data_IF_041149433734
#
_entry.id   IF_041149433734
#
_cell.length_a   1.000
_cell.length_b   1.000
_cell.length_c   1.000
_cell.angle_alpha   90.00
_cell.angle_beta   90.00
_cell.angle_gamma   90.00
#
_symmetry.space_group_name_H-M   'P 1'
#
loop_
_entity.id
_entity.type
_entity.pdbx_description
1 polymer ?
#
# COMPACT_ATOMS: atom_id res chain seq x y z
N UNK A 1 -0.01 -30.72 4.29
CA UNK A 1 -0.53 -29.71 4.15
C UNK A 1 0.23 -28.47 3.78
N UNK A 2 0.55 -27.74 3.08
CA UNK A 2 1.20 -26.76 2.72
C UNK A 2 0.94 -25.47 3.81
N UNK A 3 1.47 -24.69 4.47
CA UNK A 3 1.42 -23.83 4.88
C UNK A 3 1.21 -22.75 4.78
N UNK A 4 0.03 -22.01 5.47
CA UNK A 4 -0.77 -21.10 4.62
C UNK A 4 0.19 -19.86 4.34
N UNK A 5 -0.36 -19.47 3.13
CA UNK A 5 0.28 -17.83 2.61
C UNK A 5 0.67 -16.81 3.69
N UNK A 6 2.01 -16.52 3.80
CA UNK A 6 1.85 -15.36 4.66
C UNK A 6 2.34 -13.93 3.77
N UNK A 7 1.56 -13.07 4.22
CA UNK A 7 1.69 -11.50 3.78
C UNK A 7 2.82 -10.43 4.92
N UNK A 8 3.57 -9.96 3.93
CA UNK A 8 4.07 -8.50 5.42
C UNK A 8 3.44 -7.10 4.71
N UNK A 9 2.83 -6.78 5.27
CA UNK A 9 1.57 -5.23 5.58
C UNK A 9 2.97 -4.25 5.55
N UNK A 10 3.20 -3.54 5.22
CA UNK A 10 4.06 -2.24 5.67
C UNK A 10 2.95 -1.22 5.57
N UNK A 11 2.93 -0.15 6.64
CA UNK A 11 2.12 0.97 7.00
C UNK A 11 0.95 -0.17 7.59
N UNK A 12 0.93 -1.67 8.40
CA UNK A 12 -0.11 -2.90 8.35
C UNK A 12 -0.70 -2.31 9.78
N UNK A 13 -0.17 -1.17 10.63
CA UNK A 13 -1.00 -0.83 11.66
C UNK A 13 -1.53 0.61 11.96
N UNK A 14 -2.17 0.63 11.01
CA UNK A 14 -3.42 1.53 10.91
C UNK A 14 -3.91 1.97 9.31
N UNK A 15 -4.90 2.28 9.72
CA UNK A 15 -5.27 2.92 7.86
C UNK A 15 -6.06 2.02 6.71
N UNK A 16 -5.41 1.85 5.86
CA UNK A 16 -5.38 1.11 4.95
C UNK A 16 -4.77 -0.22 5.17
N UNK A 17 -3.38 0.22 5.28
CA UNK A 17 -2.79 -1.26 5.85
C UNK A 17 -3.21 -1.88 6.88
N UNK A 18 -4.02 -1.71 8.22
CA UNK A 18 -4.48 -2.23 8.97
C UNK A 18 -5.47 -2.86 8.34
N UNK A 19 -6.42 -2.70 7.42
CA UNK A 19 -7.87 -3.22 6.97
C UNK A 19 -6.95 -4.13 5.77
N UNK A 20 -6.16 -3.79 5.54
CA UNK A 20 -5.67 -5.24 4.39
C UNK A 20 -4.95 -6.30 5.53
N UNK A 21 -4.40 -5.97 6.57
CA UNK A 21 -3.90 -6.97 7.81
C UNK A 21 -5.49 -8.02 8.22
N UNK A 22 -6.51 -7.33 8.43
CA UNK A 22 -7.79 -8.25 8.67
C UNK A 22 -8.37 -8.66 7.78
N UNK A 23 -8.23 -8.23 6.52
CA UNK A 23 -8.38 -9.03 5.59
C UNK A 23 -7.71 -10.17 5.18
N UNK A 24 -6.05 -10.37 4.92
CA UNK A 24 -5.43 -11.51 5.00
C UNK A 24 -5.90 -12.61 5.89
N UNK A 25 -6.01 -12.40 7.14
CA UNK A 25 -6.07 -12.63 8.41
C UNK A 25 -7.45 -13.26 8.21
N UNK A 26 -8.23 -12.94 7.67
CA UNK A 26 -9.85 -13.47 6.56
C UNK A 26 -9.77 -14.47 5.90
N UNK A 27 -8.84 -14.11 5.40
CA UNK A 27 -8.82 -15.08 3.97
C UNK A 27 -8.38 -16.63 4.95
N UNK A 28 -7.83 -16.41 6.41
CA UNK A 28 -7.15 -17.81 6.73
C UNK A 28 -5.33 -17.96 6.47
N UNK A 29 -5.22 -17.09 5.90
CA UNK A 29 -3.60 -16.63 5.81
C UNK A 29 -3.02 -15.69 7.00
N UNK A 30 -1.97 -15.77 6.84
CA UNK A 30 -0.76 -15.22 7.77
C UNK A 30 -0.24 -13.91 7.24
N UNK A 31 -0.33 -12.80 8.48
CA UNK A 31 -0.20 -11.55 8.13
C UNK A 31 1.30 -11.42 9.28
N UNK A 32 2.15 -10.31 8.59
CA UNK A 32 2.62 -9.45 9.68
C UNK A 32 2.61 -7.77 9.01
N UNK A 33 1.98 -7.48 10.28
CA UNK A 33 2.05 -5.92 10.15
C UNK A 33 2.86 -5.00 11.10
N UNK A 34 3.54 -4.81 9.55
CA UNK A 34 4.89 -3.88 9.66
C UNK A 34 4.39 -2.36 9.77
N UNK A 35 4.78 -1.54 10.63
CA UNK A 35 4.39 0.24 10.95
C UNK A 35 6.32 0.99 11.68
N UNK A 36 6.32 1.80 11.71
CA UNK A 36 7.23 2.46 11.81
C UNK A 36 6.75 3.01 13.59
N UNK A 37 5.70 3.57 14.01
CA UNK A 37 4.68 3.85 14.99
C UNK A 37 4.62 2.82 15.95
N UNK A 38 4.89 2.85 17.37
CA UNK A 38 4.84 1.99 18.63
C UNK A 38 3.60 2.11 19.13
N UNK A 39 2.91 3.17 18.80
CA UNK A 39 1.70 3.51 19.51
C UNK A 39 0.57 2.62 18.43
N UNK A 40 0.95 2.97 17.49
CA UNK A 40 -0.19 2.25 15.84
C UNK A 40 0.26 0.42 15.99
N UNK A 41 1.42 -0.14 16.71
CA UNK A 41 2.02 -1.25 16.42
C UNK A 41 1.00 -1.89 17.92
N UNK A 42 1.08 -0.51 18.98
CA UNK A 42 0.31 -1.54 20.42
C UNK A 42 -1.21 -1.46 20.56
N UNK A 43 -1.67 -0.07 19.40
CA UNK A 43 -3.33 -0.53 19.08
C UNK A 43 -3.55 -1.64 17.98
N UNK A 44 -2.74 -2.18 17.16
CA UNK A 44 -2.92 -3.48 16.10
C UNK A 44 -2.88 -4.65 17.31
N UNK A 45 -1.71 -4.84 17.89
CA UNK A 45 -2.27 -5.92 19.30
C UNK A 45 -3.56 -5.97 20.23
N UNK A 46 -3.42 -4.72 20.56
CA UNK A 46 -5.11 -4.91 21.43
C UNK A 46 -6.28 -4.72 20.13
N UNK A 47 -6.13 -4.48 18.98
CA UNK A 47 -7.03 -4.77 18.27
C UNK A 47 -7.89 -6.60 17.67
N UNK A 48 -6.14 -6.88 17.29
CA UNK A 48 -6.36 -7.90 16.95
C UNK A 48 -5.93 -9.69 17.79
N UNK A 49 -5.53 -8.91 18.71
CA UNK A 49 -5.51 -10.05 19.62
C UNK A 49 -3.69 -10.75 19.27
N UNK A 50 -3.75 -11.93 20.25
CA UNK A 50 -2.54 -12.27 20.25
C UNK A 50 -2.97 -13.83 19.64
N UNK A 51 -2.28 -14.33 18.06
CA UNK A 51 -2.68 -14.95 17.68
C UNK A 51 -1.57 -15.73 16.69
N UNK A 52 -1.46 -16.87 16.52
CA UNK A 52 -0.26 -17.41 15.88
C UNK A 52 0.05 -17.45 14.06
N UNK A 53 -1.36 -16.55 13.92
CA UNK A 53 -1.16 -16.23 12.34
C UNK A 53 -0.75 -14.88 12.19
N UNK A 54 -0.70 -13.95 13.22
CA UNK A 54 -0.34 -12.63 12.84
C UNK A 54 0.97 -12.17 13.68
N UNK A 55 2.03 -11.44 12.77
CA UNK A 55 3.04 -10.69 13.58
C UNK A 55 2.53 -9.73 13.27
N UNK A 56 3.53 -8.79 14.57
CA UNK A 56 3.51 -7.42 14.59
C UNK A 56 4.71 -6.81 14.71
N UNK A 57 5.31 -6.03 13.98
CA UNK A 57 6.71 -5.85 14.17
C UNK A 57 7.35 -4.05 13.84
N UNK A 58 8.52 -3.26 14.23
CA UNK A 58 8.58 -2.39 14.21
C UNK A 58 9.11 -2.44 12.67
N UNK A 59 8.94 -1.40 11.82
CA UNK A 59 9.88 -1.50 10.75
C UNK A 59 9.93 -0.13 10.27
N UNK A 60 10.97 0.67 9.97
CA UNK A 60 11.17 1.96 9.02
C UNK A 60 11.58 1.34 7.76
N UNK A 61 10.48 1.84 6.64
CA UNK A 61 10.70 1.75 5.56
C UNK A 61 11.97 2.26 4.91
N UNK A 62 12.18 3.48 4.92
CA UNK A 62 13.61 4.51 4.77
C UNK A 62 14.85 3.39 5.48
N UNK A 63 15.00 3.08 6.06
CA UNK A 63 16.23 2.45 6.92
C UNK A 63 16.51 0.97 5.85
N UNK A 64 17.28 0.67 4.84
CA UNK A 64 17.55 -0.59 3.83
C UNK A 64 17.82 -1.66 5.21
N UNK A 65 18.86 -1.00 5.89
CA UNK A 65 19.01 -2.45 6.75
C UNK A 65 17.99 -2.73 7.57
N UNK A 66 17.47 -2.20 8.22
CA UNK A 66 16.28 -2.79 8.84
C UNK A 66 15.26 -3.38 7.70
N UNK A 67 15.35 -2.84 6.50
CA UNK A 67 14.46 -3.59 6.05
C UNK A 67 14.90 -4.80 5.60
N UNK A 68 16.05 -5.19 5.36
CA UNK A 68 16.96 -6.49 5.33
C UNK A 68 16.43 -7.46 5.79
N UNK A 69 16.88 -6.85 7.17
CA UNK A 69 16.52 -7.93 8.79
C UNK A 69 15.22 -7.89 8.52
N UNK A 70 14.49 -7.35 8.39
CA UNK A 70 12.40 -7.57 8.47
C UNK A 70 12.26 -8.75 7.81
N UNK A 71 12.54 -8.31 6.28
CA UNK A 71 12.41 -9.47 5.40
C UNK A 71 12.95 -10.92 5.85
N UNK A 72 14.24 -11.10 6.00
CA UNK A 72 14.59 -12.33 6.10
C UNK A 72 13.88 -13.00 7.77
N UNK A 73 13.71 -12.63 8.47
CA UNK A 73 13.38 -12.62 9.45
C UNK A 73 11.97 -12.87 9.71
N UNK A 74 10.86 -12.39 8.79
CA UNK A 74 9.66 -12.54 8.63
C UNK A 74 9.45 -13.97 7.65
N UNK A 75 10.61 -14.26 6.47
CA UNK A 75 10.73 -15.23 5.74
C UNK A 75 11.38 -16.70 6.78
N UNK A 76 12.72 -16.40 7.24
CA UNK A 76 12.94 -17.47 8.19
C UNK A 76 11.90 -18.08 9.37
N UNK A 77 11.49 -16.79 10.34
CA UNK A 77 10.54 -17.42 11.30
C UNK A 77 9.04 -17.42 11.23
N UNK A 78 8.60 -16.39 10.54
CA UNK A 78 7.18 -16.56 10.37
C UNK A 78 6.65 -17.26 8.96
N UNK A 79 7.53 -18.13 8.69
CA UNK A 79 7.45 -18.94 6.96
C UNK A 79 7.26 -17.91 5.60
N UNK A 80 7.13 -19.13 4.53
CA UNK A 80 7.54 -18.08 3.18
C UNK A 80 6.81 -17.40 2.84
N UNK A 81 7.43 -16.33 2.76
CA UNK A 81 6.80 -14.86 2.08
C UNK A 81 5.93 -15.09 0.63
N UNK A 82 4.24 -15.06 0.65
CA UNK A 82 3.97 -15.23 -0.39
C UNK A 82 3.33 -14.09 -1.43
N UNK A 83 3.61 -13.19 -0.61
CA UNK A 83 3.42 -11.64 -1.18
C UNK A 83 3.62 -10.88 -0.06
N UNK A 84 3.65 -9.12 -0.42
CA UNK A 84 3.36 -8.23 0.35
C UNK A 84 2.90 -7.22 -0.20
N UNK A 85 2.44 -6.53 0.65
CA UNK A 85 1.27 -5.03 0.89
C UNK A 85 2.74 -3.93 1.34
N UNK A 86 2.89 -3.05 -0.07
CA UNK A 86 3.27 -1.90 0.23
C UNK A 86 2.60 -0.33 0.57
N UNK A 87 2.35 -0.12 2.03
CA UNK A 87 1.24 0.41 2.13
C UNK A 87 1.45 1.29 3.02
N UNK A 88 2.67 1.35 3.73
CA UNK A 88 3.44 2.82 4.50
C UNK A 88 3.48 3.91 3.61
N UNK A 89 3.47 4.97 3.94
CA UNK A 89 3.50 6.69 3.11
C UNK A 89 3.27 7.59 3.96
N UNK A 90 3.84 8.98 3.80
CA UNK A 90 3.13 10.19 4.28
C UNK A 90 2.69 10.92 2.96
N UNK A 91 1.65 11.61 3.67
CA UNK A 91 1.30 13.10 2.61
C UNK A 91 1.44 14.44 3.80
N UNK A 92 1.58 15.57 2.70
CA UNK A 92 1.87 16.82 3.06
C UNK A 92 1.09 17.54 2.00
N UNK A 93 0.28 18.21 2.40
CA UNK A 93 -0.41 19.21 1.77
C UNK A 93 0.13 20.47 1.70
N UNK A 94 0.89 20.97 0.90
CA UNK A 94 2.07 21.79 0.48
C UNK A 94 1.61 22.38 -0.70
N UNK A 95 1.20 23.65 -1.23
CA UNK A 95 1.51 24.51 -2.20
C UNK A 95 3.43 24.90 -2.94
N UNK A 96 3.12 24.13 -4.49
CA UNK A 96 4.48 23.70 -5.24
C UNK A 96 5.50 24.82 -4.44
N UNK A 97 5.36 26.37 -4.82
CA UNK A 97 6.08 27.18 -4.18
C UNK A 97 6.80 27.40 -3.09
N UNK A 98 6.41 26.40 -1.85
CA UNK A 98 6.52 26.65 -0.91
C UNK A 98 6.48 24.83 -0.07
N UNK A 99 6.86 24.09 -0.94
CA UNK A 99 7.57 23.02 -1.09
C UNK A 99 9.12 22.68 -1.07
N UNK A 100 9.46 22.40 0.26
CA UNK A 100 11.26 22.81 0.26
C UNK A 100 11.42 21.48 -0.30
N UNK A 101 12.99 21.32 -0.96
CA UNK A 101 13.57 19.94 -1.27
C UNK A 101 13.97 18.93 -0.07
N UNK A 102 13.72 19.42 1.30
CA UNK A 102 13.70 18.66 2.63
C UNK A 102 12.76 17.85 2.16
N UNK A 103 11.52 18.48 2.43
CA UNK A 103 10.28 18.13 2.53
C UNK A 103 9.83 16.88 1.17
N UNK A 104 9.89 17.21 0.25
CA UNK A 104 10.53 16.20 -1.05
C UNK A 104 10.80 15.41 -0.73
N UNK A 105 12.21 15.44 -0.48
CA UNK A 105 12.94 14.01 -0.47
C UNK A 105 12.53 13.28 0.42
N UNK A 106 11.72 13.18 2.16
CA UNK A 106 10.97 12.64 2.82
C UNK A 106 9.81 12.13 2.34
N UNK A 107 9.08 12.72 1.47
CA UNK A 107 8.10 12.12 0.89
C UNK A 107 8.65 10.79 -0.16
N UNK A 108 9.85 11.17 -0.71
CA UNK A 108 10.26 10.57 -1.50
C UNK A 108 10.74 8.95 -1.24
N UNK A 109 11.24 9.41 0.09
CA UNK A 109 12.32 8.42 0.95
C UNK A 109 11.52 7.16 1.34
N UNK A 110 10.24 7.74 1.75
CA UNK A 110 9.42 6.67 2.25
C UNK A 110 7.97 5.92 1.79
N UNK A 111 7.92 7.17 0.70
CA UNK A 111 6.63 6.65 -0.23
C UNK A 111 6.96 5.84 -1.31
N UNK A 112 8.28 6.32 -1.69
CA UNK A 112 8.70 5.45 -3.30
C UNK A 112 10.32 4.53 -2.81
N UNK A 113 10.93 5.26 -2.39
CA UNK A 113 12.50 4.41 -2.02
C UNK A 113 12.05 3.31 -1.06
N UNK A 114 11.27 3.77 -0.12
CA UNK A 114 10.71 2.65 1.12
C UNK A 114 10.08 1.19 0.48
N UNK A 115 9.14 1.68 -0.75
CA UNK A 115 8.65 0.64 -1.28
C UNK A 115 9.23 -0.36 -1.96
N UNK A 116 10.19 0.51 -3.12
CA UNK A 116 11.21 0.02 -3.72
C UNK A 116 11.82 -1.14 -2.52
N UNK A 117 12.77 -0.51 -1.56
CA UNK A 117 13.30 -1.63 -0.72
C UNK A 117 12.77 -2.66 -0.27
N UNK A 118 11.53 -2.80 -0.37
CA UNK A 118 10.81 -3.87 0.94
C UNK A 118 10.18 -4.63 -0.41
N UNK A 119 10.03 -4.15 -1.28
CA UNK A 119 9.77 -4.79 -2.89
C UNK A 119 11.04 -5.86 -3.42
N UNK A 120 11.82 -5.29 -3.48
CA UNK A 120 13.54 -5.74 -4.02
C UNK A 120 13.68 -7.08 -2.77
N UNK A 121 13.65 -6.43 -1.42
CA UNK A 121 14.09 -8.02 -0.62
C UNK A 121 13.08 -8.98 -0.69
N UNK A 122 11.51 -8.67 -0.85
CA UNK A 122 10.80 -9.63 -0.57
C UNK A 122 11.51 -10.05 -2.20
N UNK A 123 11.33 -9.64 -3.09
CA UNK A 123 11.23 -10.09 -4.18
C UNK A 123 12.28 -11.28 -4.30
N UNK A 124 13.93 -10.94 -4.27
CA UNK A 124 14.82 -11.88 -3.44
C UNK A 124 14.44 -13.50 -3.09
N UNK A 125 14.04 -13.37 -2.12
CA UNK A 125 13.38 -14.39 -1.21
C UNK A 125 12.51 -15.03 -1.83
N UNK A 126 11.11 -14.59 -2.10
CA UNK A 126 10.37 -15.21 -3.28
C UNK A 126 10.69 -15.43 -4.42
N UNK A 127 12.04 -15.21 -5.65
CA UNK A 127 12.22 -15.26 -6.63
C UNK A 127 12.88 -16.96 -6.64
N UNK A 128 13.18 -17.52 -5.59
CA UNK A 128 13.67 -18.53 -5.37
C UNK A 128 13.01 -19.93 -5.08
N UNK A 129 11.44 -19.43 -4.93
CA UNK A 129 10.09 -20.49 -5.31
C UNK A 129 9.23 -20.56 -6.50
N UNK A 130 10.10 -19.24 -7.50
CA UNK A 130 9.20 -19.09 -8.61
C UNK A 130 7.65 -18.80 -8.58
N UNK A 131 7.15 -17.85 -7.28
CA UNK A 131 5.89 -17.51 -7.13
C UNK A 131 6.17 -16.45 -5.88
N UNK A 132 5.65 -15.44 -6.30
CA UNK A 132 4.82 -14.58 -5.36
C UNK A 132 3.72 -12.91 -5.83
N UNK A 133 3.65 -12.54 -4.99
CA UNK A 133 2.94 -11.14 -5.11
C UNK A 133 3.27 -9.99 -4.64
N UNK A 134 3.38 -8.77 -5.32
CA UNK A 134 3.80 -8.03 -4.58
C UNK A 134 2.89 -6.33 -4.97
N UNK A 135 1.77 -6.10 -4.31
CA UNK A 135 1.41 -4.89 -4.45
C UNK A 135 1.59 -3.79 -3.64
N UNK A 136 1.64 -2.25 -4.30
CA UNK A 136 2.33 -1.17 -4.33
C UNK A 136 0.93 -0.48 -3.92
N UNK A 137 0.89 0.66 -2.88
CA UNK A 137 -0.17 1.35 -2.63
C UNK A 137 0.08 2.83 -3.05
N UNK A 138 -0.25 2.78 -4.36
CA UNK A 138 0.17 4.33 -5.27
C UNK A 138 -1.02 5.23 -4.89
N UNK A 139 -1.38 6.10 -5.49
CA UNK A 139 -2.91 6.90 -4.73
C UNK A 139 -3.38 7.67 -6.25
N UNK A 140 -4.63 8.06 -6.36
CA UNK A 140 -5.34 8.58 -7.33
C UNK A 140 -4.39 10.30 -8.17
N UNK A 141 -3.79 10.56 -7.18
CA UNK A 141 -2.68 11.55 -6.68
C UNK A 141 -1.82 11.25 -7.85
N UNK A 142 -1.03 10.20 -8.09
CA UNK A 142 -0.13 9.36 -8.91
C UNK A 142 -0.44 9.62 -10.30
N UNK A 143 -1.90 9.09 -10.77
CA UNK A 143 -2.86 9.72 -11.83
C UNK A 143 -3.19 10.78 -12.14
N UNK A 144 -3.56 11.62 -11.65
CA UNK A 144 -4.10 13.19 -12.14
C UNK A 144 -3.21 13.91 -10.83
N UNK A 145 -3.40 14.80 -11.31
CA UNK A 145 -2.48 16.24 -10.78
C UNK A 145 -3.76 16.61 -10.02
N UNK A 146 -3.36 17.00 -7.99
CA UNK A 146 -4.26 17.43 -7.37
C UNK A 146 -3.36 18.36 -6.62
N UNK A 147 -4.07 19.48 -5.81
CA UNK A 147 -3.66 20.92 -5.50
C UNK A 147 -2.61 20.48 -4.42
N UNK A 148 -1.38 20.95 -3.99
CA UNK A 148 -0.81 21.03 -2.54
C UNK A 148 -0.18 19.20 -2.79
N UNK A 149 -0.06 18.78 -3.99
CA UNK A 149 0.38 17.07 -3.93
C UNK A 149 1.39 17.10 -4.51
N UNK A 150 2.46 18.18 -4.50
CA UNK A 150 3.63 17.82 -5.41
C UNK A 150 4.71 17.00 -5.10
N UNK A 151 4.98 16.80 -3.87
CA UNK A 151 5.87 15.60 -3.77
C UNK A 151 5.36 14.42 -3.37
N UNK A 152 3.78 14.23 -2.53
CA UNK A 152 3.20 13.44 -2.45
C UNK A 152 2.43 12.43 -3.99
N UNK A 153 1.90 13.65 -5.25
CA UNK A 153 1.84 13.21 -6.30
C UNK A 153 2.95 12.50 -7.28
N UNK A 154 4.26 13.00 -7.08
CA UNK A 154 5.68 12.38 -8.33
C UNK A 154 5.98 11.76 -7.05
N UNK A 155 5.67 10.99 -5.67
CA UNK A 155 6.05 9.41 -5.15
C UNK A 155 5.05 8.81 -5.57
N UNK A 156 4.09 9.10 -5.43
CA UNK A 156 2.83 7.56 -6.33
C UNK A 156 3.02 7.80 -7.43
N UNK A 157 3.37 8.64 -8.50
CA UNK A 157 3.34 8.63 -9.85
C UNK A 157 5.01 7.62 -10.26
N UNK A 158 5.65 7.75 -9.13
CA UNK A 158 7.19 6.91 -9.22
C UNK A 158 6.67 5.88 -9.20
N UNK A 159 5.66 5.03 -7.79
CA UNK A 159 5.15 3.71 -7.48
C UNK A 159 4.72 3.31 -8.18
N UNK A 160 3.86 4.07 -9.22
CA UNK A 160 2.38 3.88 -10.74
C UNK A 160 3.98 2.97 -11.59
N UNK A 161 5.15 4.34 -12.01
CA UNK A 161 5.82 3.73 -13.09
C UNK A 161 7.32 2.36 -12.87
N UNK A 162 7.53 2.36 -11.43
CA UNK A 162 8.24 1.23 -10.40
C UNK A 162 7.54 0.07 -10.43
N UNK A 163 6.01 0.00 -10.35
CA UNK A 163 5.30 -0.97 -10.32
C UNK A 163 5.37 -1.79 -11.69
N UNK A 164 5.43 -0.93 -13.08
CA UNK A 164 5.42 -1.48 -13.96
C UNK A 164 6.65 -2.32 -14.70
N UNK A 165 8.13 -1.22 -14.25
CA UNK A 165 9.05 -1.58 -14.43
C UNK A 165 9.48 -3.29 -13.95
N UNK A 166 9.06 -3.12 -12.29
CA UNK A 166 9.58 -4.64 -11.54
C UNK A 166 8.93 -5.27 -11.93
N UNK A 167 7.30 -5.43 -12.49
CA UNK A 167 6.34 -6.62 -13.13
C UNK A 167 7.36 -7.31 -14.33
N UNK A 168 7.13 -6.31 -15.23
CA UNK A 168 8.74 -7.03 -16.51
C UNK A 168 9.65 -7.80 -16.28
N UNK A 169 10.73 -7.20 -14.91
CA UNK A 169 11.73 -7.85 -14.68
C UNK A 169 11.45 -9.25 -13.85
N UNK A 170 10.24 -9.51 -13.26
CA UNK A 170 10.25 -10.30 -11.78
C UNK A 170 8.97 -11.43 -12.72
N UNK A 171 8.08 -11.27 -13.64
CA UNK A 171 7.73 -11.80 -14.29
C UNK A 171 7.92 -13.35 -14.53
N UNK A 172 9.43 -13.40 -15.32
CA UNK A 172 10.16 -14.77 -15.64
C UNK A 172 10.83 -15.42 -14.31
N UNK A 173 10.56 -14.82 -12.99
CA UNK A 173 10.77 -15.04 -12.09
C UNK A 173 9.61 -16.05 -11.37
N UNK A 174 7.80 -15.50 -11.68
CA UNK A 174 6.86 -16.08 -11.18
C UNK A 174 6.89 -15.42 -10.23
N UNK A 175 7.20 -13.82 -10.15
CA UNK A 175 6.86 -12.81 -8.91
C UNK A 175 5.52 -11.87 -10.13
N UNK A 176 4.72 -11.37 -9.89
CA UNK A 176 3.36 -10.56 -10.10
C UNK A 176 3.60 -8.91 -9.52
N UNK A 177 3.74 -8.07 -9.73
CA UNK A 177 3.84 -6.74 -9.33
C UNK A 177 2.69 -5.83 -9.77
N UNK A 178 1.87 -5.41 -9.02
CA UNK A 178 0.66 -4.60 -9.34
C UNK A 178 0.58 -3.31 -8.00
N UNK A 179 -0.35 -2.52 -8.85
CA UNK A 179 -0.53 -0.82 -7.88
C UNK A 179 -2.13 -0.73 -7.49
N UNK A 180 -2.56 -0.60 -6.63
CA UNK A 180 -3.47 0.34 -5.95
C UNK A 180 -3.96 1.33 -5.94
N UNK A 181 -4.47 2.14 -6.76
CA UNK A 181 -4.39 3.84 -6.44
C UNK A 181 -6.07 4.60 -5.78
N UNK A 182 -6.34 4.52 -4.77
CA UNK A 182 -6.79 4.56 -3.94
C UNK A 182 -6.97 6.02 -3.90
N UNK A 183 -8.70 6.37 -4.10
CA UNK A 183 -9.35 7.53 -3.95
C UNK A 183 -9.22 8.36 -2.38
N UNK A 184 -9.84 9.17 -2.24
CA UNK A 184 -10.51 9.83 -0.80
C UNK A 184 -11.09 8.63 0.06
N UNK A 185 -10.03 8.09 1.03
CA UNK A 185 -10.36 6.89 2.02
C UNK A 185 -10.16 7.49 3.51
N UNK A 186 -11.94 6.93 4.00
CA UNK A 186 -11.93 7.19 5.12
C UNK A 186 -10.62 6.57 5.97
N UNK A 187 -9.70 7.48 6.02
CA UNK A 187 -8.80 6.57 7.30
C UNK A 187 -8.05 8.21 8.16
N UNK A 188 -7.54 7.33 8.89
CA UNK A 188 -6.73 8.23 10.23
C UNK A 188 -6.27 9.53 10.02
N UNK A 189 -5.31 9.22 8.50
CA UNK A 189 -4.44 10.72 7.94
C UNK A 189 -5.21 11.45 7.37
N UNK A 190 -6.51 11.06 6.52
CA UNK A 190 -7.47 12.03 6.05
C UNK A 190 -8.33 12.79 6.83
N UNK A 191 -8.65 12.45 7.88
CA UNK A 191 -9.39 12.63 9.18
C UNK A 191 -8.49 14.11 9.87
N UNK A 192 -7.42 13.67 9.74
CA UNK A 192 -6.27 15.33 10.07
C UNK A 192 -6.14 15.97 9.18
N UNK A 193 -5.98 15.63 7.80
CA UNK A 193 -5.93 16.43 6.75
C UNK A 193 -7.01 17.17 5.60
N UNK A 194 -7.90 16.27 6.11
CA UNK A 194 -9.54 17.13 5.16
C UNK A 194 -10.20 17.70 6.11
N UNK A 195 -10.13 19.08 6.06
CA UNK A 195 -11.27 20.20 6.87
C UNK A 195 -12.80 19.33 6.22
N UNK A 196 -13.89 20.36 6.43
CA UNK A 196 -15.22 19.84 6.42
C UNK A 196 -15.58 20.30 4.88
N UNK A 197 -14.95 21.10 4.58
CA UNK A 197 -14.86 21.92 3.22
C UNK A 197 -14.34 21.13 2.33
N UNK A 198 -13.58 20.60 2.54
CA UNK A 198 -11.79 19.88 1.72
C UNK A 198 -12.97 18.61 1.28
N UNK A 199 -13.56 17.41 2.57
CA UNK A 199 -14.22 16.85 2.28
C UNK A 199 -15.69 17.04 1.31
N UNK A 200 -16.45 18.18 1.42
CA UNK A 200 -17.35 18.28 0.22
C UNK A 200 -16.82 18.52 -0.48
N UNK A 201 -15.73 19.26 -1.42
CA UNK A 201 -15.02 19.63 -2.54
C UNK A 201 -14.98 17.98 -3.46
N UNK A 202 -13.89 17.06 -2.09
CA UNK A 202 -13.50 15.14 -2.50
C UNK A 202 -14.82 14.80 -3.17
N UNK A 203 -15.97 14.90 -1.89
CA UNK A 203 -16.95 14.08 -2.83
C UNK A 203 -18.21 14.36 -3.68
N UNK A 204 -17.97 15.66 -4.10
CA UNK A 204 -18.68 16.29 -5.18
C UNK A 204 -17.62 15.83 -6.56
N UNK A 205 -16.27 15.81 -6.42
CA UNK A 205 -15.13 15.45 -7.70
C UNK A 205 -15.51 13.79 -7.80
N UNK A 206 -15.78 12.75 -6.78
CA UNK A 206 -15.94 11.35 -6.76
C UNK A 206 -17.72 11.41 -7.22
N UNK A 207 -17.46 10.51 -8.29
CA UNK A 207 -19.11 10.14 -9.01
C UNK A 207 -19.77 9.18 -8.17
N UNK A 208 -20.04 8.36 -7.49
CA UNK A 208 -20.01 7.50 -6.28
C UNK A 208 -20.35 8.53 -5.23
N UNK A 209 -20.47 9.69 -5.11
CA UNK A 209 -20.83 10.98 -4.09
C UNK A 209 -20.37 10.47 -2.70
N UNK A 210 -19.56 9.50 -2.46
CA UNK A 210 -18.61 9.13 -0.79
C UNK A 210 -17.19 8.97 -0.26
N UNK A 211 -17.06 9.06 0.54
CA UNK A 211 -15.82 8.49 0.33
C UNK A 211 -15.44 7.19 0.69
N UNK A 212 -14.26 6.41 -0.07
CA UNK A 212 -14.02 4.81 0.14
C UNK A 212 -14.17 4.66 1.36
N UNK A 213 -13.91 3.16 1.99
CA UNK A 213 -13.03 2.74 2.78
C UNK A 213 -12.43 2.17 2.87
N UNK A 214 -11.40 1.62 3.88
CA UNK A 214 -10.18 0.97 3.97
C UNK A 214 -10.33 -0.38 3.32
N UNK A 215 -11.92 -0.97 3.54
CA UNK A 215 -12.12 -2.33 3.13
C UNK A 215 -12.45 -2.25 1.90
N UNK A 216 -12.82 -1.42 1.15
CA UNK A 216 -13.11 -1.05 -0.53
C UNK A 216 -11.43 -1.56 -0.92
N UNK A 217 -10.84 -1.02 -0.48
CA UNK A 217 -8.83 -0.99 -0.88
C UNK A 217 -8.43 -2.40 -0.59
N UNK A 218 -9.08 -2.81 0.95
CA UNK A 218 -8.50 -4.07 0.73
C UNK A 218 -9.12 -5.02 0.35
N UNK A 219 -10.12 -5.31 -0.43
CA UNK A 219 -10.81 -6.41 -1.30
C UNK A 219 -9.75 -6.39 -2.57
N UNK A 220 -9.56 -5.21 -2.83
CA UNK A 220 -8.72 -5.14 -3.95
C UNK A 220 -7.22 -5.73 -3.72
N UNK A 221 -6.77 -5.27 -2.99
CA UNK A 221 -5.12 -6.30 -2.40
C UNK A 221 -5.39 -7.01 -1.85
N UNK A 222 -6.70 -8.20 -1.51
CA UNK A 222 -6.88 -9.13 -1.56
C UNK A 222 -6.91 -9.91 -2.56
N UNK A 223 -7.20 -9.78 -3.71
CA UNK A 223 -7.54 -10.30 -5.42
C UNK A 223 -6.27 -10.03 -6.11
N UNK A 224 -5.66 -9.01 -5.83
CA UNK A 224 -4.61 -8.87 -6.37
C UNK A 224 -2.81 -10.10 -5.81
N UNK A 225 -3.22 -10.38 -4.70
CA UNK A 225 -2.35 -11.28 -3.31
C UNK A 225 -2.59 -12.81 -4.19
N UNK A 226 -3.89 -12.97 -4.36
CA UNK A 226 -4.52 -14.75 -4.23
C UNK A 226 -4.33 -14.95 -5.99
N UNK A 227 -3.19 -15.90 -6.46
CA UNK A 227 -3.19 -16.19 -7.34
C UNK A 227 -3.82 -16.68 -8.12
N UNK A 228 -4.86 -17.72 -7.68
CA UNK A 228 -6.08 -17.88 -8.07
C UNK A 228 -6.71 -17.52 -8.93
N UNK A 229 -7.48 -15.50 -8.11
CA UNK A 229 -8.05 -14.92 -9.02
C UNK A 229 -7.79 -13.50 -9.94
N UNK A 230 -5.92 -13.79 -9.89
CA UNK A 230 -5.25 -12.90 -10.40
C UNK A 230 -3.79 -13.35 -11.29
N UNK A 231 -3.99 -14.38 -11.14
CA UNK A 231 -2.73 -15.19 -11.62
C UNK A 231 -1.87 -14.79 -13.02
N UNK A 232 -3.17 -13.88 -14.27
CA UNK A 232 -2.65 -13.44 -15.46
C UNK A 232 -2.91 -11.86 -15.12
N UNK A 233 -2.67 -11.38 -13.61
CA UNK A 233 -2.25 -9.67 -13.93
C UNK A 233 -1.41 -9.26 -12.82
N UNK A 234 -0.27 -8.71 -13.84
CA UNK A 234 0.83 -8.42 -13.11
C UNK A 234 1.19 -7.13 -14.40
N UNK A 235 1.63 -5.81 -13.59
CA UNK A 235 2.43 -4.41 -14.46
C UNK A 235 0.96 -3.67 -14.28
N UNK A 236 -0.25 -3.59 -13.68
CA UNK A 236 -1.39 -2.93 -13.81
C UNK A 236 -1.48 -1.93 -12.64
N UNK A 237 -2.40 -0.93 -13.08
CA UNK A 237 -2.70 -0.11 -11.67
C UNK A 237 -4.68 -0.22 -11.71
N UNK A 238 -4.70 -0.45 -10.38
CA UNK A 238 -6.17 -0.22 -10.23
C UNK A 238 -6.65 0.86 -9.05
N UNK A 239 -7.20 1.59 -9.67
CA UNK A 239 -7.88 2.43 -9.31
C UNK A 239 -9.29 2.04 -8.30
N UNK A 240 -9.13 2.40 -6.52
CA UNK A 240 -10.04 2.04 -5.94
C UNK A 240 -10.68 3.24 -5.65
N UNK A 241 -11.30 4.26 -6.11
CA UNK A 241 -11.84 5.32 -6.28
C UNK A 241 -13.41 5.89 -6.54
N UNK A 242 -14.25 5.31 -6.49
CA UNK A 242 -15.71 5.80 -6.78
C UNK A 242 -16.16 6.53 -8.07
N UNK A 243 -15.14 6.08 -9.00
CA UNK A 243 -15.02 6.88 -10.57
C UNK A 243 -14.35 8.02 -10.68
N UNK A 244 -13.46 8.65 -9.45
CA UNK A 244 -12.50 9.75 -9.42
C UNK A 244 -11.82 10.17 -10.93
N UNK A 245 -10.60 9.28 -11.18
CA UNK A 245 -10.00 9.24 -12.43
C UNK A 245 -10.73 9.08 -13.49
N UNK A 246 -12.00 8.67 -13.79
CA UNK A 246 -12.62 8.10 -14.73
C UNK A 246 -13.15 9.30 -15.44
N UNK A 247 -14.13 10.14 -13.67
CA UNK A 247 -15.16 11.22 -14.44
C UNK A 247 -14.27 12.68 -14.90
N UNK A 248 -14.36 13.19 -16.44
CA UNK A 248 -14.17 13.80 -17.18
C UNK A 248 -15.25 15.38 -16.89
N UNK A 249 -16.56 14.85 -16.79
CA UNK A 249 -17.57 15.83 -16.84
C UNK A 249 -18.62 15.10 -15.74
N UNK A 250 -19.47 15.83 -15.13
CA UNK A 250 -20.65 15.24 -14.26
C UNK A 250 -21.80 16.04 -15.37
N UNK A 251 -22.89 15.46 -16.30
CA UNK A 251 -24.18 15.61 -16.38
C UNK A 251 -24.37 17.16 -15.43
N UNK A 252 -24.99 18.06 -15.86
CA UNK A 252 -25.95 19.32 -15.21
C UNK A 252 -27.11 18.28 -15.34
N UNK A 253 -27.55 17.73 -14.12
CA UNK A 253 -29.19 17.26 -14.00
C UNK A 253 -29.96 18.30 -13.51
#
# INVERSE_FOLDING_TARGET
MSAAPAILVTGGASGIGFAIVEAVLAEGWRAIAADVSEANLASARQKLGDRPDLRVERLDVADEAAVVKAVAVCEGEFGPLAGIVNSAGIARDIPALETSAKTFREVLDVNLIGSFLVAREAARVMSGRGAGAIVNLASVSGVVGNHGRTAYGASKGGVIVMTKVMALELAPLGIRVNAIAPGPIETPMVKELHSAQARTAWIDLVPQQRYGTPADVASAAIFLLDPRKSGYVTGQTICVDGGFVAARMKSSS
#
